data_IF_897627636904
#
_entry.id   IF_897627636904
#
_cell.length_a   1.000
_cell.length_b   1.000
_cell.length_c   1.000
_cell.angle_alpha   90.00
_cell.angle_beta   90.00
_cell.angle_gamma   90.00
#
_symmetry.space_group_name_H-M   'P 1'
#
loop_
_entity.id
_entity.type
_entity.pdbx_description
1 polymer ?
#
# COMPACT_ATOMS: atom_id res chain seq x y z
N UNK A 1 -1.04 1.97 15.82
CA UNK A 1 -1.08 3.10 15.16
C UNK A 1 -0.52 2.48 13.56
N UNK A 2 -0.88 2.54 12.45
CA UNK A 2 -0.73 2.84 11.12
C UNK A 2 -0.71 4.30 10.35
N UNK A 3 0.42 4.51 9.17
CA UNK A 3 0.55 5.57 8.43
C UNK A 3 -0.33 5.92 7.72
N UNK A 4 -1.60 6.57 7.57
CA UNK A 4 -1.95 6.91 5.98
C UNK A 4 -1.48 7.92 5.77
N UNK A 5 -1.45 7.83 4.25
CA UNK A 5 -1.17 8.62 3.48
C UNK A 5 -1.75 9.68 2.22
N UNK A 6 -2.40 10.75 2.60
CA UNK A 6 -3.36 10.82 1.01
C UNK A 6 -2.45 10.85 -0.71
N UNK A 7 -3.66 10.45 -1.34
CA UNK A 7 -2.84 10.30 -2.64
C UNK A 7 -2.11 10.68 -3.12
N UNK A 8 -1.87 11.99 -2.74
CA UNK A 8 -1.32 12.87 -3.46
C UNK A 8 0.22 13.55 -2.84
N UNK A 9 -0.18 12.79 -1.42
CA UNK A 9 0.93 13.10 -0.48
C UNK A 9 0.81 14.50 -0.15
N UNK A 10 -0.12 14.84 -0.31
CA UNK A 10 -0.81 16.70 1.32
C UNK A 10 -0.41 16.13 2.55
N UNK A 11 -1.23 15.13 2.96
CA UNK A 11 -1.64 14.64 4.17
C UNK A 11 -0.96 13.35 4.63
N UNK A 12 -0.32 13.61 5.91
CA UNK A 12 -0.33 12.02 6.90
C UNK A 12 -0.78 12.13 8.33
N UNK A 13 -2.11 10.94 8.53
CA UNK A 13 -2.59 10.63 9.38
C UNK A 13 -2.13 9.19 10.27
N UNK A 14 -2.38 9.65 11.61
CA UNK A 14 -2.16 7.75 11.92
C UNK A 14 -3.81 7.44 12.51
N UNK A 15 -3.78 6.27 11.71
CA UNK A 15 -5.23 5.36 12.38
C UNK A 15 -5.07 4.40 12.83
N UNK A 16 -5.45 3.81 13.76
CA UNK A 16 -5.85 2.72 14.59
C UNK A 16 -5.14 1.52 12.81
N UNK A 17 -4.91 0.48 13.74
CA UNK A 17 -3.97 -0.26 12.89
C UNK A 17 -4.71 -1.41 12.42
N UNK A 18 -6.19 -1.88 12.92
CA UNK A 18 -7.17 -2.33 12.42
C UNK A 18 -8.36 -1.85 11.83
N UNK A 19 -8.05 -0.27 11.10
CA UNK A 19 -9.07 0.59 10.46
C UNK A 19 -8.59 -0.21 9.08
N UNK A 20 -9.46 0.24 8.47
CA UNK A 20 -9.75 0.08 6.99
C UNK A 20 -9.14 1.49 5.90
N UNK A 21 -9.05 1.22 4.85
CA UNK A 21 -8.95 2.53 3.73
C UNK A 21 -10.44 2.25 3.27
N UNK A 22 -11.40 3.17 2.53
CA UNK A 22 -12.39 2.88 1.97
C UNK A 22 -12.50 2.86 0.96
N UNK A 23 -11.90 4.00 0.33
CA UNK A 23 -12.25 4.69 -1.12
C UNK A 23 -11.69 3.72 -2.04
N UNK A 24 -10.36 3.19 -1.86
CA UNK A 24 -9.73 2.23 -2.98
C UNK A 24 -9.90 1.07 -2.93
N UNK A 25 -11.26 0.17 -1.69
CA UNK A 25 -12.04 -1.16 -1.52
C UNK A 25 -13.33 -1.18 -2.45
N UNK A 26 -13.94 -0.27 -2.64
CA UNK A 26 -14.96 0.23 -3.05
C UNK A 26 -15.34 0.64 -4.71
N UNK A 27 -15.95 -0.05 -5.42
CA UNK A 27 -15.83 0.36 -6.97
C UNK A 27 -16.97 2.02 -7.28
N UNK A 28 -17.41 2.00 -6.47
CA UNK A 28 -18.26 3.48 -6.68
C UNK A 28 -17.44 4.38 -6.05
N UNK A 29 -16.42 4.55 -5.68
CA UNK A 29 -15.81 5.32 -4.85
C UNK A 29 -15.04 5.97 -5.34
N UNK A 30 -14.72 7.50 -5.96
CA UNK A 30 -13.12 8.05 -6.34
C UNK A 30 -11.82 7.55 -5.61
N UNK A 31 -10.60 7.87 -5.94
CA UNK A 31 -9.85 8.25 -5.21
C UNK A 31 -9.17 9.91 -4.45
N UNK A 32 -10.45 10.63 -4.04
CA UNK A 32 -10.73 11.98 -4.05
C UNK A 32 -11.32 12.24 -2.68
N UNK A 33 -10.90 13.71 -2.03
CA UNK A 33 -11.55 13.38 -0.48
C UNK A 33 -13.29 13.66 -0.75
N UNK A 34 -13.86 13.28 -0.01
CA UNK A 34 -13.58 12.87 1.76
C UNK A 34 -13.07 11.56 1.58
N UNK A 35 -12.42 11.18 1.84
CA UNK A 35 -11.37 10.02 2.46
C UNK A 35 -12.07 9.30 3.41
N UNK A 36 -12.49 7.54 3.09
CA UNK A 36 -12.69 7.13 4.80
C UNK A 36 -12.09 6.03 5.01
N UNK A 37 -12.86 5.97 6.79
CA UNK A 37 -11.59 4.82 7.17
C UNK A 37 -12.85 4.09 8.31
N UNK A 38 -12.34 3.16 8.79
CA UNK A 38 -13.30 1.89 9.63
C UNK A 38 -12.53 0.75 10.28
N UNK A 39 -13.16 0.35 10.94
CA UNK A 39 -12.49 -1.16 11.62
C UNK A 39 -12.83 -1.91 10.60
N UNK A 40 -11.81 -3.13 10.23
CA UNK A 40 -12.16 -3.90 9.46
C UNK A 40 -13.28 -5.04 9.88
N UNK A 41 -13.68 -4.75 11.30
CA UNK A 41 -14.94 -5.66 11.52
C UNK A 41 -15.67 -4.99 12.76
N UNK A 42 -17.10 -5.14 13.00
CA UNK A 42 -17.84 -4.97 13.63
C UNK A 42 -18.08 -3.03 13.56
N UNK A 43 -17.87 -2.39 12.70
CA UNK A 43 -18.07 -1.13 12.28
C UNK A 43 -19.23 -0.79 12.87
N UNK A 44 -19.26 0.25 13.91
CA UNK A 44 -20.67 1.00 14.14
C UNK A 44 -20.56 2.55 13.29
N UNK A 45 -19.87 2.76 12.56
CA UNK A 45 -19.60 3.88 12.39
C UNK A 45 -18.26 4.48 11.68
N UNK A 46 -18.37 5.50 10.27
CA UNK A 46 -17.35 6.03 9.31
C UNK A 46 -16.50 6.91 10.01
N UNK A 47 -15.82 7.26 9.83
CA UNK A 47 -14.66 8.19 9.93
C UNK A 47 -14.36 8.65 8.55
N UNK A 48 -14.20 9.82 8.18
CA UNK A 48 -14.17 10.76 7.06
C UNK A 48 -13.40 11.96 7.07
N UNK A 49 -12.06 11.91 6.32
CA UNK A 49 -11.49 13.09 6.41
C UNK A 49 -11.17 13.68 5.04
N UNK A 50 -11.34 14.62 4.58
CA UNK A 50 -11.05 15.45 3.60
C UNK A 50 -10.46 16.26 3.95
N UNK A 51 -9.23 16.97 3.00
CA UNK A 51 -8.77 18.04 2.84
C UNK A 51 -8.91 18.90 1.23
N UNK A 52 -8.99 20.03 1.48
CA UNK A 52 -8.89 21.41 0.13
C UNK A 52 -8.19 21.98 0.22
N UNK A 53 -7.84 22.79 -0.97
CA UNK A 53 -6.90 24.04 -0.97
C UNK A 53 -7.76 24.86 0.12
N UNK A 54 -6.88 25.46 0.80
CA UNK A 54 -7.17 27.00 1.84
C UNK A 54 -8.08 28.10 1.05
N UNK A 55 -7.18 28.70 -0.08
CA UNK A 55 -7.71 29.56 -0.76
C UNK A 55 -8.84 28.66 -1.58
N UNK A 56 -9.37 27.80 -1.87
CA UNK A 56 -10.89 27.33 -2.55
C UNK A 56 -11.49 27.94 -1.28
N UNK A 57 -11.62 26.86 -0.15
CA UNK A 57 -12.96 26.67 1.31
C UNK A 57 -12.97 27.98 2.00
N UNK A 58 -11.61 29.25 1.82
CA UNK A 58 -11.84 30.10 2.77
C UNK A 58 -10.62 30.98 2.51
N UNK A 59 -10.76 31.70 1.49
CA UNK A 59 -10.13 32.90 0.81
C UNK A 59 -9.90 33.90 1.38
N UNK A 60 -10.87 34.24 2.74
CA UNK A 60 -10.36 35.34 3.98
C UNK A 60 -9.32 34.98 4.44
N UNK A 61 -9.37 33.41 5.14
CA UNK A 61 -8.48 33.53 6.03
C UNK A 61 -7.07 32.84 5.23
N UNK A 62 -6.94 32.85 3.81
CA UNK A 62 -5.61 32.96 3.30
C UNK A 62 -4.84 34.03 3.15
N UNK A 63 -6.02 34.94 2.87
CA UNK A 63 -5.33 36.21 2.77
C UNK A 63 -4.70 36.50 4.37
N UNK A 64 -5.49 36.34 5.49
CA UNK A 64 -4.99 36.79 6.72
C UNK A 64 -3.88 35.97 7.07
N UNK A 65 -3.48 34.86 6.57
CA UNK A 65 -2.62 34.12 7.03
C UNK A 65 -1.94 33.40 5.56
N UNK A 66 -0.45 34.67 4.96
CA UNK A 66 -0.28 34.40 3.63
C UNK A 66 1.14 33.35 3.22
N UNK A 67 1.78 32.90 5.00
CA UNK A 67 2.81 31.83 4.75
C UNK A 67 1.88 30.76 5.64
N UNK A 68 0.29 30.40 5.59
CA UNK A 68 -0.32 29.65 6.05
C UNK A 68 -0.82 29.30 7.49
N UNK A 69 -1.65 28.75 8.04
CA UNK A 69 -2.41 28.65 9.04
C UNK A 69 -1.22 27.90 9.80
N UNK A 70 -0.36 28.48 10.90
CA UNK A 70 0.98 27.02 11.52
C UNK A 70 0.00 26.65 12.90
N UNK A 71 -1.04 26.71 13.26
CA UNK A 71 -1.63 26.14 14.39
C UNK A 71 -2.77 25.44 13.70
N UNK A 72 -3.25 24.12 14.20
CA UNK A 72 -4.05 23.72 13.71
C UNK A 72 -5.33 23.80 15.19
N UNK A 73 -6.55 23.61 14.80
CA UNK A 73 -7.32 24.47 15.92
C UNK A 73 -8.42 23.10 15.34
N UNK A 74 -9.37 22.37 15.55
CA UNK A 74 -10.52 22.04 15.56
C UNK A 74 -11.58 22.82 16.27
N UNK A 75 -12.50 22.97 15.17
CA UNK A 75 -14.14 23.46 15.66
C UNK A 75 -15.06 22.33 15.67
N UNK A 76 -15.82 21.78 16.65
CA UNK A 76 -16.80 20.94 16.90
C UNK A 76 -18.60 21.27 16.52
N UNK A 77 -18.98 20.34 15.68
CA UNK A 77 -20.29 20.59 15.64
C UNK A 77 -21.07 19.08 15.24
N UNK A 78 -22.33 19.52 15.34
CA UNK A 78 -23.41 18.37 14.78
C UNK A 78 -24.56 18.57 13.92
N UNK A 79 -24.37 17.75 13.24
CA UNK A 79 -25.21 17.60 11.79
C UNK A 79 -25.97 16.54 12.07
N UNK A 80 -27.01 16.22 12.38
CA UNK A 80 -27.96 15.23 12.62
C UNK A 80 -29.01 14.92 11.27
N UNK A 81 -29.16 13.67 10.66
CA UNK A 81 -30.79 13.96 10.35
C UNK A 81 -31.35 12.79 10.28
N UNK A 82 -32.72 12.37 9.59
CA UNK A 82 -33.49 10.48 10.34
C UNK A 82 -32.42 9.92 10.34
N UNK A 83 -31.62 9.54 9.94
CA UNK A 83 -30.86 8.40 9.68
C UNK A 83 -29.62 8.10 10.40
N UNK A 84 -28.94 9.36 10.34
CA UNK A 84 -27.61 9.41 10.88
C UNK A 84 -27.07 10.10 11.78
N UNK A 85 -26.91 10.23 12.75
CA UNK A 85 -25.73 11.42 13.54
C UNK A 85 -24.61 11.90 13.20
N UNK A 86 -24.23 12.72 12.53
CA UNK A 86 -22.81 13.42 12.05
C UNK A 86 -21.97 14.21 13.12
N UNK A 87 -20.74 14.06 13.49
CA UNK A 87 -20.14 14.83 14.55
C UNK A 87 -19.28 15.25 13.15
N UNK A 88 -19.08 16.59 13.23
CA UNK A 88 -18.11 17.60 12.30
C UNK A 88 -17.02 18.17 12.83
N UNK A 89 -15.47 18.08 12.07
CA UNK A 89 -14.46 18.66 12.83
C UNK A 89 -13.99 19.32 11.45
N UNK A 90 -13.63 20.77 11.60
CA UNK A 90 -13.18 21.37 10.83
C UNK A 90 -12.14 22.60 11.24
N UNK A 91 -11.28 22.75 10.43
CA UNK A 91 -10.17 23.48 10.43
C UNK A 91 -9.11 23.47 9.41
N UNK A 92 -8.21 24.47 9.64
CA UNK A 92 -7.23 25.28 8.64
C UNK A 92 -5.52 24.73 9.18
N UNK A 93 -4.82 24.21 8.62
CA UNK A 93 -3.95 23.91 8.57
C UNK A 93 -2.61 24.06 7.52
N UNK A 94 -1.61 24.93 7.56
CA UNK A 94 -0.77 25.43 6.67
C UNK A 94 -1.43 26.02 5.45
N UNK A 95 -1.63 25.23 3.94
CA UNK A 95 -2.51 25.72 2.87
C UNK A 95 -3.73 24.81 3.21
N UNK A 96 -3.88 24.31 3.97
CA UNK A 96 -5.37 23.26 3.63
C UNK A 96 -6.22 23.65 4.56
N UNK A 97 -7.88 23.17 4.04
CA UNK A 97 -8.75 23.18 4.76
C UNK A 97 -9.27 21.60 4.83
N UNK A 98 -9.30 21.22 6.53
CA UNK A 98 -9.67 20.17 6.56
C UNK A 98 -11.12 19.96 7.23
N UNK A 99 -11.80 18.74 7.02
CA UNK A 99 -12.76 18.80 7.17
C UNK A 99 -12.86 17.14 7.86
N UNK A 100 -12.98 16.71 9.04
CA UNK A 100 -13.21 15.36 9.37
C UNK A 100 -15.02 15.00 9.93
N UNK A 101 -15.29 14.09 9.73
CA UNK A 101 -16.65 13.64 9.67
C UNK A 101 -16.89 11.97 10.64
N UNK A 102 -17.35 12.27 11.72
CA UNK A 102 -17.75 10.72 12.25
C UNK A 102 -19.33 10.24 11.90
N UNK A 103 -20.08 9.55 11.44
CA UNK A 103 -21.29 9.02 11.17
C UNK A 103 -21.41 7.76 11.24
N UNK A 104 -22.68 7.62 12.06
CA UNK A 104 -23.15 6.14 12.70
C UNK A 104 -25.31 6.59 12.57
N UNK A 105 -25.13 5.21 12.64
CA UNK A 105 -26.89 5.64 12.94
C UNK A 105 -27.45 5.90 14.18
N UNK A 106 -28.33 6.38 13.71
CA UNK A 106 -29.01 7.04 14.63
C UNK A 106 -29.70 6.32 15.85
N UNK A 107 -29.93 4.94 15.69
CA UNK A 107 -30.34 3.76 16.39
C UNK A 107 -28.82 3.59 17.34
N UNK A 108 -28.21 4.15 17.32
CA UNK A 108 -26.65 3.87 18.60
C UNK A 108 -26.14 4.98 19.55
N UNK A 109 -27.21 5.87 19.04
CA UNK A 109 -26.87 7.58 20.06
C UNK A 109 -27.16 6.74 21.03
N UNK A 110 -26.52 7.62 22.09
CA UNK A 110 -25.85 6.97 23.50
C UNK A 110 -25.45 5.66 23.91
N UNK A 111 -24.99 5.15 22.76
CA UNK A 111 -23.90 3.96 22.88
C UNK A 111 -22.77 3.88 23.24
N UNK A 112 -21.89 3.38 24.44
CA UNK A 112 -20.59 3.73 24.77
C UNK A 112 -19.54 3.52 23.95
N UNK A 113 -19.56 2.41 23.31
CA UNK A 113 -18.78 2.40 22.09
C UNK A 113 -18.84 3.75 21.01
N UNK A 114 -19.79 4.25 21.04
CA UNK A 114 -19.36 5.71 20.07
C UNK A 114 -18.70 7.01 20.42
N UNK A 115 -18.72 7.09 21.83
CA UNK A 115 -17.71 7.71 22.65
C UNK A 115 -16.29 7.04 22.56
N UNK A 116 -16.26 5.94 22.91
CA UNK A 116 -14.68 4.93 22.15
C UNK A 116 -14.43 5.91 21.33
N UNK A 117 -15.08 5.42 20.33
CA UNK A 117 -14.85 5.81 18.94
C UNK A 117 -14.55 7.69 18.22
N UNK A 118 -15.13 8.50 19.00
CA UNK A 118 -15.08 9.62 19.12
C UNK A 118 -13.42 9.86 19.91
N UNK A 119 -13.22 9.32 20.95
CA UNK A 119 -12.16 9.46 21.24
C UNK A 119 -10.98 8.82 20.26
N UNK A 120 -10.75 7.87 19.42
CA UNK A 120 -10.38 7.53 18.29
C UNK A 120 -9.87 8.37 17.46
N UNK A 121 -11.42 8.66 17.26
CA UNK A 121 -10.94 10.00 16.23
C UNK A 121 -10.39 11.55 16.57
N UNK A 122 -10.62 11.78 17.72
CA UNK A 122 -9.73 12.95 17.99
C UNK A 122 -8.45 12.65 18.25
N UNK A 123 -7.73 11.54 18.44
CA UNK A 123 -6.55 11.30 18.21
C UNK A 123 -5.98 11.14 16.78
N UNK A 124 -6.60 10.35 15.97
CA UNK A 124 -6.17 10.32 14.64
C UNK A 124 -6.50 12.15 13.83
N UNK A 125 -7.27 12.84 14.38
CA UNK A 125 -7.31 14.24 14.28
C UNK A 125 -6.31 15.29 14.83
N UNK A 126 -5.78 14.97 16.11
CA UNK A 126 -4.41 15.19 16.35
C UNK A 126 -3.10 14.92 15.63
N UNK A 127 -3.08 13.89 14.86
CA UNK A 127 -1.96 12.90 14.73
C UNK A 127 -1.60 14.13 12.77
N UNK A 128 -2.99 14.91 12.53
CA UNK A 128 -2.72 15.41 10.85
C UNK A 128 -1.17 16.39 10.70
N UNK A 129 -0.44 15.80 9.72
CA UNK A 129 0.60 16.82 9.19
C UNK A 129 0.58 16.86 7.75
N UNK A 130 0.56 17.95 7.25
CA UNK A 130 0.36 18.72 5.92
C UNK A 130 2.52 18.39 5.48
N UNK A 131 2.43 17.46 4.39
CA UNK A 131 3.01 17.65 4.18
C UNK A 131 3.81 19.01 3.22
N UNK A 132 4.81 19.78 2.92
CA UNK A 132 5.02 20.60 2.58
C UNK A 132 5.18 20.61 0.75
N UNK A 133 4.95 21.66 -0.03
CA UNK A 133 4.76 21.22 -1.40
C UNK A 133 5.50 20.69 -2.06
N UNK A 134 6.87 21.38 -1.53
CA UNK A 134 8.20 20.10 -2.27
C UNK A 134 8.25 19.12 -1.91
N UNK A 135 7.86 18.41 -0.99
CA UNK A 135 8.09 17.38 -0.19
C UNK A 135 6.94 16.20 -0.68
N UNK A 136 5.81 16.85 -1.20
CA UNK A 136 4.37 15.46 -1.22
C UNK A 136 4.81 14.62 -2.60
N UNK A 137 5.60 15.09 -3.55
CA UNK A 137 5.83 14.26 -4.60
C UNK A 137 6.54 12.82 -3.73
N UNK A 138 7.05 13.14 -3.20
CA UNK A 138 8.07 11.93 -2.21
C UNK A 138 7.05 11.08 -1.38
N UNK A 139 6.11 11.59 -1.11
CA UNK A 139 5.34 11.25 0.38
C UNK A 139 4.44 10.23 -0.46
N UNK A 140 3.71 10.48 -1.60
CA UNK A 140 2.94 10.11 -2.42
C UNK A 140 3.63 8.45 -3.05
N UNK A 141 4.72 8.82 -3.22
CA UNK A 141 5.67 7.99 -4.08
C UNK A 141 5.65 6.93 -2.96
N UNK A 142 6.43 7.10 -1.60
CA UNK A 142 6.29 6.33 -0.12
C UNK A 142 5.30 5.71 -0.40
N UNK A 143 4.06 6.31 0.02
CA UNK A 143 2.76 5.69 0.26
C UNK A 143 2.49 4.41 -1.30
N UNK A 144 2.41 4.52 -2.25
CA UNK A 144 2.91 3.10 -3.90
C UNK A 144 3.93 2.29 -3.51
N UNK A 145 4.78 2.65 -2.79
CA UNK A 145 5.75 1.77 -2.50
C UNK A 145 5.30 0.91 -1.64
N UNK A 146 4.57 1.49 -0.25
CA UNK A 146 4.06 0.75 1.06
C UNK A 146 3.29 -0.27 0.55
N UNK A 147 2.16 0.49 -0.20
CA UNK A 147 1.07 -0.65 -1.50
C UNK A 147 1.55 -1.72 -2.10
N UNK A 148 2.68 -1.42 -2.54
CA UNK A 148 3.42 -2.55 -3.43
C UNK A 148 3.84 -3.72 -2.04
N UNK A 149 4.92 -3.27 -1.55
CA UNK A 149 5.07 -4.14 -0.52
C UNK A 149 3.87 -5.21 0.24
N UNK A 150 3.01 -4.40 0.78
CA UNK A 150 1.48 -4.77 1.28
C UNK A 150 0.91 -6.12 0.17
N UNK A 151 1.10 -5.60 -1.33
CA UNK A 151 0.68 -6.27 -2.26
C UNK A 151 1.70 -7.83 -2.54
N UNK A 152 2.80 -7.54 -2.09
CA UNK A 152 4.05 -8.80 -2.21
C UNK A 152 3.62 -9.44 -0.81
N UNK A 153 3.71 -9.11 0.02
CA UNK A 153 3.15 -9.45 1.33
C UNK A 153 1.60 -10.46 1.01
N UNK A 154 0.73 -9.80 0.90
CA UNK A 154 -0.93 -10.60 0.42
C UNK A 154 -0.69 -11.71 -0.50
N UNK A 155 0.26 -11.49 -1.79
CA UNK A 155 0.12 -12.80 -2.55
C UNK A 155 0.75 -14.17 -2.12
N UNK A 156 1.88 -13.94 -1.07
CA UNK A 156 2.25 -15.00 -0.52
C UNK A 156 0.99 -15.34 0.38
N UNK A 157 0.10 -15.02 0.81
CA UNK A 157 -1.24 -15.91 1.49
C UNK A 157 -1.92 -16.47 0.35
N UNK A 158 -2.20 -16.09 -0.95
CA UNK A 158 -2.47 -16.73 -2.09
C UNK A 158 -2.01 -17.93 -2.71
N UNK A 159 -0.21 -17.75 -2.57
CA UNK A 159 0.84 -18.74 -2.84
C UNK A 159 0.37 -19.71 -2.19
N UNK A 160 0.07 -19.67 -0.70
CA UNK A 160 -0.03 -20.76 0.31
C UNK A 160 -1.18 -21.91 0.25
N UNK A 161 -2.43 -20.96 -0.21
CA UNK A 161 -3.75 -21.25 -0.15
C UNK A 161 -3.51 -21.94 -1.52
N UNK A 162 -2.76 -21.51 -2.40
CA UNK A 162 -2.86 -22.73 -3.90
C UNK A 162 -1.90 -23.99 -3.60
N UNK A 163 -0.95 -23.77 -2.98
CA UNK A 163 -0.02 -25.17 -2.78
C UNK A 163 -0.84 -25.78 -1.67
N UNK A 164 -1.61 -25.24 -0.53
CA UNK A 164 -2.44 -26.20 -0.01
C UNK A 164 -3.65 -26.89 -0.52
N UNK A 165 -4.29 -26.28 -1.66
CA UNK A 165 -5.19 -26.69 -2.93
C UNK A 165 -4.59 -27.62 -3.50
N UNK A 166 -2.87 -27.41 -4.00
CA UNK A 166 -2.47 -28.55 -4.92
C UNK A 166 -3.00 -27.45 -6.62
N UNK A 167 -3.70 -26.60 -6.18
CA UNK A 167 -3.96 -25.86 -8.00
C UNK A 167 -2.38 -24.92 -8.55
N UNK A 168 -1.89 -26.07 -8.92
CA UNK A 168 -0.38 -26.19 -9.97
C UNK A 168 -0.67 -25.03 -10.90
N UNK A 169 -2.00 -24.64 -11.47
CA UNK A 169 -1.89 -23.38 -12.16
C UNK A 169 -2.02 -21.98 -11.55
N UNK A 170 -2.14 -22.08 -10.41
CA UNK A 170 -2.65 -20.89 -9.57
C UNK A 170 -1.12 -20.56 -9.41
N UNK A 171 -0.34 -22.19 -8.89
CA UNK A 171 0.95 -21.09 -8.26
C UNK A 171 2.02 -20.84 -9.15
N UNK A 172 1.79 -21.61 -10.76
CA UNK A 172 2.39 -20.77 -11.63
C UNK A 172 2.21 -19.51 -11.61
N UNK A 173 1.07 -18.91 -12.33
CA UNK A 173 0.74 -17.30 -12.03
C UNK A 173 0.96 -16.80 -10.82
N UNK A 174 0.77 -17.15 -9.20
CA UNK A 174 1.08 -16.22 -8.62
C UNK A 174 2.50 -15.87 -8.67
N UNK A 175 3.40 -17.43 -8.47
CA UNK A 175 4.85 -17.50 -8.47
C UNK A 175 5.44 -16.41 -9.81
N UNK A 176 4.58 -16.25 -10.79
CA UNK A 176 5.52 -15.26 -11.80
C UNK A 176 5.50 -14.17 -11.50
N UNK A 177 4.11 -13.41 -11.24
CA UNK A 177 3.48 -12.09 -10.87
C UNK A 177 4.98 -12.13 -9.01
N UNK A 178 4.88 -12.68 -8.34
CA UNK A 178 6.27 -12.40 -7.59
C UNK A 178 7.21 -12.27 -8.12
N UNK A 179 7.77 -13.35 -9.22
CA UNK A 179 9.29 -13.00 -9.47
C UNK A 179 9.29 -11.32 -10.31
N UNK A 180 8.46 -11.35 -10.91
CA UNK A 180 8.20 -9.63 -11.63
C UNK A 180 8.20 -8.59 -10.82
N UNK A 181 7.34 -8.79 -9.44
CA UNK A 181 7.66 -8.09 -8.33
C UNK A 181 9.07 -7.64 -7.64
N UNK A 182 9.82 -9.08 -7.53
CA UNK A 182 11.21 -8.99 -6.75
C UNK A 182 12.18 -8.44 -7.89
N UNK A 183 11.71 -8.66 -9.16
CA UNK A 183 12.85 -7.60 -9.82
C UNK A 183 12.56 -6.16 -9.99
N UNK A 184 10.92 -6.38 -9.78
CA UNK A 184 10.96 -4.54 -10.23
C UNK A 184 11.65 -3.79 -8.72
N UNK A 185 10.98 -4.65 -7.79
CA UNK A 185 12.43 -3.49 -6.79
C UNK A 185 13.57 -3.74 -6.78
N UNK A 186 14.19 -5.21 -6.90
CA UNK A 186 15.80 -4.93 -7.45
C UNK A 186 15.78 -3.58 -8.15
N UNK A 187 15.33 -3.53 -9.56
CA UNK A 187 15.35 -2.31 -10.40
C UNK A 187 15.67 -0.82 -9.88
N UNK A 188 14.40 -0.69 -9.18
CA UNK A 188 14.64 0.04 -8.19
C UNK A 188 15.57 1.10 -7.11
N UNK A 189 15.75 -0.34 -6.43
CA UNK A 189 17.32 -0.17 -5.55
C UNK A 189 18.44 -0.24 -6.46
N UNK A 190 18.61 -0.48 -7.63
CA UNK A 190 19.74 -0.56 -8.26
C UNK A 190 19.86 0.74 -8.84
N UNK A 191 18.79 1.76 -9.66
CA UNK A 191 19.07 3.00 -10.02
C UNK A 191 19.14 4.09 -8.72
N UNK A 192 18.70 4.04 -7.52
CA UNK A 192 19.09 4.38 -6.67
C UNK A 192 20.63 4.07 -5.79
N UNK A 193 20.68 3.42 -6.18
CA UNK A 193 22.79 2.68 -6.10
C UNK A 193 23.49 3.90 -7.05
N UNK A 194 23.01 3.75 -8.39
CA UNK A 194 23.54 4.20 -9.54
C UNK A 194 23.66 5.65 -9.76
N UNK A 195 22.71 6.74 -9.43
CA UNK A 195 22.49 7.84 -9.20
C UNK A 195 22.38 8.21 -7.92
N UNK A 196 22.61 7.69 -6.78
CA UNK A 196 22.64 8.23 -5.37
C UNK A 196 21.56 8.98 -4.91
N UNK A 197 20.56 8.47 -4.90
CA UNK A 197 19.27 9.16 -5.06
C UNK A 197 18.11 8.52 -4.02
N UNK A 198 17.12 9.36 -2.68
CA UNK A 198 16.22 8.88 -2.77
C UNK A 198 14.92 8.53 -3.25
N UNK A 199 15.30 9.22 -4.26
CA UNK A 199 13.57 9.18 -5.38
C UNK A 199 13.31 7.69 -5.73
N UNK A 200 12.10 7.53 -5.97
CA UNK A 200 11.50 6.17 -6.27
C UNK A 200 11.13 6.33 -7.46
N UNK A 201 11.48 5.34 -8.25
CA UNK A 201 10.84 4.94 -9.87
C UNK A 201 9.83 4.53 -9.64
N UNK A 202 8.77 5.06 -9.45
CA UNK A 202 7.33 4.78 -9.55
C UNK A 202 6.95 4.04 -10.60
N UNK A 203 6.98 4.36 -11.76
CA UNK A 203 6.50 3.14 -12.85
C UNK A 203 6.84 1.98 -13.00
N UNK A 204 7.95 1.36 -11.91
CA UNK A 204 7.94 0.01 -11.69
C UNK A 204 6.98 -0.61 -10.66
N UNK A 205 6.46 0.30 -9.57
CA UNK A 205 5.46 -0.35 -8.52
C UNK A 205 4.10 0.36 -8.64
N UNK A 206 3.73 1.22 -9.49
CA UNK A 206 2.30 1.46 -9.96
C UNK A 206 1.83 1.93 -11.47
N UNK A 207 0.47 1.19 -11.53
CA UNK A 207 -0.28 1.47 -12.56
C UNK A 207 -1.12 2.13 -12.44
N UNK A 208 -1.60 3.80 -12.69
CA UNK A 208 -3.26 3.91 -12.38
C UNK A 208 -3.73 3.53 -13.78
N UNK A 209 -5.27 3.46 -13.33
CA UNK A 209 -5.82 2.91 -14.29
C UNK A 209 -5.78 3.89 -15.76
N UNK A 210 -6.45 2.83 -16.77
CA UNK A 210 -6.19 3.70 -17.97
C UNK A 210 -4.69 3.81 -18.52
N UNK A 211 -3.43 3.90 -17.60
CA UNK A 211 -2.02 3.97 -18.10
C UNK A 211 -1.46 2.38 -19.14
N UNK A 212 -0.60 2.55 -19.73
CA UNK A 212 -0.11 1.48 -20.31
C UNK A 212 1.19 0.90 -19.10
N UNK A 213 0.95 -0.10 -18.20
CA UNK A 213 1.99 -0.65 -17.52
C UNK A 213 3.19 -1.32 -18.35
N UNK A 214 4.64 -1.47 -17.55
CA UNK A 214 5.45 -2.03 -18.13
C UNK A 214 5.34 -3.57 -18.14
N UNK A 215 5.54 -3.90 -19.54
CA UNK A 215 5.34 -5.55 -19.84
C UNK A 215 6.35 -6.10 -19.00
N UNK A 216 6.31 -7.09 -18.27
CA UNK A 216 6.94 -8.48 -17.92
C UNK A 216 8.36 -8.65 -18.68
N UNK A 217 8.41 -8.72 -19.75
CA UNK A 217 9.62 -8.99 -20.64
C UNK A 217 10.40 -7.56 -20.79
N UNK A 218 9.99 -6.39 -21.04
CA UNK A 218 10.79 -5.08 -20.67
C UNK A 218 11.19 -5.04 -19.15
N UNK A 219 10.55 -5.67 -18.35
CA UNK A 219 11.08 -5.83 -16.71
C UNK A 219 12.69 -6.70 -16.88
N UNK A 220 12.33 -7.69 -17.59
CA UNK A 220 13.35 -8.30 -17.90
C UNK A 220 14.56 -7.52 -18.50
N UNK A 221 13.99 -7.31 -19.37
CA UNK A 221 15.40 -6.84 -20.06
C UNK A 221 16.09 -5.53 -19.61
N UNK A 222 15.36 -4.29 -18.50
CA UNK A 222 15.78 -3.58 -17.74
C UNK A 222 16.11 -4.75 -16.60
N UNK A 223 15.83 -4.93 -16.27
CA UNK A 223 16.67 -6.05 -15.47
C UNK A 223 18.30 -6.37 -15.41
N UNK A 224 18.11 -7.25 -16.73
CA UNK A 224 19.35 -7.58 -17.70
C UNK A 224 20.44 -5.98 -17.47
N UNK A 225 19.94 -4.61 -18.12
CA UNK A 225 20.86 -3.22 -18.84
C UNK A 225 21.15 -3.26 -17.30
N UNK A 226 20.25 -2.97 -16.11
CA UNK A 226 20.99 -2.53 -15.01
C UNK A 226 21.96 -3.58 -14.01
N UNK A 227 21.89 -4.89 -15.01
CA UNK A 227 22.59 -5.78 -14.29
C UNK A 227 22.33 -6.28 -12.71
N UNK A 228 20.89 -6.56 -12.30
CA UNK A 228 20.22 -6.82 -11.99
C UNK A 228 20.03 -8.28 -11.64
N UNK A 229 19.95 -9.13 -12.80
CA UNK A 229 20.23 -10.57 -13.40
C UNK A 229 21.43 -10.47 -14.48
N UNK A 230 21.85 -11.51 -14.60
CA UNK A 230 22.74 -11.80 -15.53
C UNK A 230 22.08 -12.85 -16.70
N UNK A 231 23.08 -13.00 -18.01
CA UNK A 231 22.25 -13.66 -18.63
C UNK A 231 21.45 -14.84 -18.79
N UNK A 232 22.20 -15.52 -17.96
CA UNK A 232 21.49 -17.11 -18.02
C UNK A 232 20.64 -16.56 -17.30
N UNK A 233 20.31 -16.18 -16.01
CA UNK A 233 19.28 -15.80 -15.22
C UNK A 233 18.16 -15.19 -16.29
N UNK A 234 18.44 -14.61 -16.81
CA UNK A 234 17.49 -13.59 -18.37
C UNK A 234 17.01 -14.65 -19.00
N UNK A 235 17.85 -16.03 -19.78
CA UNK A 235 17.44 -16.81 -20.71
C UNK A 235 16.01 -17.67 -19.51
N UNK A 236 16.75 -17.92 -18.46
CA UNK A 236 15.99 -18.81 -17.74
C UNK A 236 14.12 -18.07 -17.21
N UNK A 237 14.82 -17.17 -17.11
CA UNK A 237 12.96 -16.13 -16.62
C UNK A 237 12.43 -16.36 -18.32
N UNK A 238 12.86 -16.13 -19.08
CA UNK A 238 11.67 -16.21 -20.41
C UNK A 238 11.70 -17.45 -21.28
N UNK A 239 12.24 -19.02 -20.77
CA UNK A 239 11.81 -19.83 -20.85
C UNK A 239 10.43 -19.73 -19.90
N UNK A 240 10.69 -19.29 -18.62
CA UNK A 240 9.41 -19.73 -18.09
C UNK A 240 8.32 -18.86 -18.75
N UNK A 241 8.55 -17.71 -18.81
CA UNK A 241 7.54 -16.46 -19.53
C UNK A 241 6.80 -17.73 -20.52
N UNK A 242 7.63 -17.91 -21.54
CA UNK A 242 7.15 -18.86 -22.91
C UNK A 242 6.16 -19.91 -22.01
N UNK A 243 6.78 -20.74 -21.20
CA UNK A 243 6.09 -21.83 -20.37
C UNK A 243 4.66 -21.37 -20.03
N UNK A 244 4.75 -20.48 -18.89
CA UNK A 244 3.69 -19.59 -18.60
C UNK A 244 2.53 -19.54 -19.61
N UNK A 245 2.44 -18.88 -20.47
CA UNK A 245 1.84 -18.48 -21.49
C UNK A 245 1.41 -20.17 -22.41
N UNK A 246 2.16 -21.10 -22.57
CA UNK A 246 1.70 -22.36 -22.92
C UNK A 246 0.53 -22.72 -21.85
N UNK A 247 1.22 -22.60 -20.54
CA UNK A 247 0.30 -23.45 -19.30
C UNK A 247 -1.23 -22.93 -19.23
N UNK A 248 -1.09 -21.39 -19.44
CA UNK A 248 -2.36 -20.74 -19.27
C UNK A 248 -2.90 -20.26 -20.28
N UNK A 249 -2.66 -20.07 -21.39
CA UNK A 249 -3.53 -19.34 -22.56
C UNK A 249 -3.58 -20.48 -23.61
N UNK A 250 -2.75 -21.77 -23.29
CA UNK A 250 -2.92 -22.62 -24.72
C UNK A 250 -3.10 -24.19 -23.89
N UNK A 251 -3.03 -24.58 -22.68
CA UNK A 251 -2.88 -25.69 -21.77
C UNK A 251 -3.80 -26.47 -22.77
N UNK A 252 -5.61 -26.64 -23.58
CA UNK A 252 -6.15 -27.23 -23.96
C UNK A 252 -5.85 -27.73 -24.91
N UNK A 253 -5.22 -26.97 -25.91
CA UNK A 253 -4.73 -27.00 -27.24
C UNK A 253 -3.37 -27.45 -27.49
N UNK A 254 -2.91 -27.94 -26.05
CA UNK A 254 -0.70 -28.28 -25.79
C UNK A 254 -1.33 -29.92 -25.45
N UNK A 255 0.18 -29.93 -25.61
CA UNK A 255 0.49 -31.33 -25.34
C UNK A 255 0.85 -31.68 -23.72
N UNK A 256 0.52 -30.01 -22.95
CA UNK A 256 1.55 -30.47 -21.43
C UNK A 256 -0.21 -31.66 -20.49
N UNK A 257 0.85 -32.78 -20.18
CA UNK A 257 -0.13 -33.41 -18.96
C UNK A 257 -0.28 -32.70 -17.73
N UNK A 258 -1.52 -32.91 -16.89
CA UNK A 258 -1.41 -31.90 -15.88
C UNK A 258 -0.13 -32.55 -14.60
N UNK A 259 0.17 -33.92 -15.12
CA UNK A 259 1.01 -34.48 -14.05
C UNK A 259 2.57 -33.57 -14.49
N UNK A 260 2.56 -33.03 -15.47
CA UNK A 260 3.70 -32.01 -15.82
C UNK A 260 3.82 -30.37 -15.04
N UNK A 261 2.54 -30.19 -14.75
CA UNK A 261 2.26 -28.89 -13.90
C UNK A 261 3.11 -28.92 -12.36
N UNK A 262 3.25 -29.93 -11.94
CA UNK A 262 3.87 -30.66 -10.79
C UNK A 262 5.28 -29.97 -10.95
N UNK A 263 6.23 -30.43 -12.11
CA UNK A 263 7.40 -30.52 -11.92
C UNK A 263 7.80 -28.64 -12.37
N UNK A 264 6.89 -28.06 -13.48
CA UNK A 264 6.04 -26.63 -13.85
C UNK A 264 6.10 -25.61 -12.69
N UNK A 265 5.22 -26.11 -11.89
CA UNK A 265 5.49 -25.10 -10.79
C UNK A 265 6.61 -25.07 -9.71
N UNK A 266 7.36 -26.56 -9.47
CA UNK A 266 8.58 -26.73 -9.00
C UNK A 266 9.67 -25.81 -9.29
N UNK A 267 9.64 -25.35 -10.98
CA UNK A 267 10.43 -24.79 -11.35
C UNK A 267 10.37 -22.81 -11.25
N UNK A 268 8.84 -22.70 -11.32
CA UNK A 268 8.58 -21.31 -10.51
C UNK A 268 9.03 -21.25 -9.22
N UNK A 269 8.85 -22.01 -8.45
CA UNK A 269 9.35 -21.59 -6.57
C UNK A 269 10.92 -22.11 -6.67
N UNK A 270 11.07 -22.56 -7.58
CA UNK A 270 12.87 -22.47 -7.74
C UNK A 270 13.54 -20.97 -8.00
N UNK A 271 12.67 -20.54 -9.13
CA UNK A 271 13.06 -18.78 -9.81
C UNK A 271 12.53 -17.77 -8.74
N UNK A 272 11.80 -18.02 -8.06
CA UNK A 272 10.97 -17.32 -7.13
C UNK A 272 12.49 -17.00 -5.99
N UNK A 273 12.62 -18.34 -5.14
CA UNK A 273 13.53 -18.01 -4.62
C UNK A 273 14.88 -17.80 -5.19
N UNK A 274 15.27 -17.87 -6.21
CA UNK A 274 16.72 -17.14 -6.95
C UNK A 274 16.63 -15.75 -7.16
N UNK A 275 15.37 -15.05 -7.41
CA UNK A 275 15.16 -13.72 -7.73
C UNK A 275 14.76 -12.87 -6.19
N UNK A 276 13.88 -13.72 -5.02
CA UNK A 276 13.82 -13.57 -3.78
C UNK A 276 15.37 -13.18 -3.59
N UNK A 277 16.55 -14.00 -3.78
CA UNK A 277 18.03 -13.95 -2.89
C UNK A 277 18.60 -12.49 -3.93
N UNK A 278 18.09 -12.57 -5.08
CA UNK A 278 18.80 -11.34 -5.99
C UNK A 278 18.26 -10.26 -4.92
N UNK A 279 16.69 -10.37 -4.69
CA UNK A 279 16.22 -8.71 -4.05
C UNK A 279 17.00 -8.21 -2.90
N UNK A 280 17.15 -9.21 -1.84
CA UNK A 280 17.97 -9.33 -0.87
C UNK A 280 19.52 -8.82 -0.89
N UNK A 281 19.94 -9.57 -1.64
CA UNK A 281 21.33 -8.63 -1.92
C UNK A 281 21.73 -7.31 -2.77
N UNK A 282 20.69 -6.91 -3.24
CA UNK A 282 20.61 -5.38 -3.09
C UNK A 282 20.19 -4.37 -2.08
N UNK A 283 18.97 -5.15 -1.16
CA UNK A 283 18.69 -4.23 -0.11
C UNK A 283 20.07 -4.08 0.77
N UNK A 284 21.26 -5.57 0.75
CA UNK A 284 22.28 -5.63 1.66
C UNK A 284 22.87 -4.51 0.98
N UNK A 285 23.22 -4.05 -0.23
CA UNK A 285 24.20 -3.21 -0.85
C UNK A 285 23.18 -2.08 -0.18
N UNK A 286 22.38 -1.53 -0.36
CA UNK A 286 21.60 -0.40 0.01
C UNK A 286 21.95 0.06 1.56
N UNK A 287 21.79 -1.22 2.40
CA UNK A 287 21.85 -0.86 3.64
C UNK A 287 22.91 -0.04 4.41
N UNK A 288 23.90 0.10 3.28
CA UNK A 288 25.28 0.73 3.94
C UNK A 288 25.51 2.09 3.47
N UNK A 289 24.56 2.14 2.59
CA UNK A 289 24.85 3.87 1.65
C UNK A 289 23.59 4.76 2.26
N UNK A 290 23.92 6.44 2.93
CA UNK A 290 23.60 7.08 2.93
C UNK A 290 21.61 7.73 2.33
N UNK A 291 21.75 6.99 0.95
CA UNK A 291 20.62 7.07 0.41
C UNK A 291 19.64 5.89 -0.04
N UNK A 292 18.58 6.11 -0.69
CA UNK A 292 17.19 5.28 -0.87
C UNK A 292 16.62 4.62 0.17
N UNK A 293 15.83 3.99 -0.27
CA UNK A 293 15.01 3.36 0.61
C UNK A 293 15.04 2.80 1.37
N UNK A 294 16.42 1.94 1.86
CA UNK A 294 16.78 0.69 3.27
C UNK A 294 18.11 1.41 3.56
N UNK A 295 18.77 2.80 3.04
CA UNK A 295 19.70 3.68 3.82
C UNK A 295 20.16 3.70 4.59
N UNK A 296 21.19 4.04 5.23
CA UNK A 296 22.46 3.44 6.46
C UNK A 296 20.87 3.84 7.77
N UNK A 297 20.40 4.49 7.91
CA UNK A 297 19.28 5.15 9.02
C UNK A 297 18.00 3.53 8.97
N UNK A 298 17.65 2.74 7.91
CA UNK A 298 16.66 1.80 7.73
C UNK A 298 17.83 0.02 7.91
N UNK A 299 18.76 0.55 7.52
CA UNK A 299 19.45 -1.04 7.42
C UNK A 299 20.26 -1.80 8.86
N UNK A 300 20.06 -0.58 9.93
CA UNK A 300 20.29 -1.61 11.17
C UNK A 300 19.00 -1.52 12.35
N UNK A 301 17.95 -1.37 11.56
CA UNK A 301 16.96 -1.80 12.70
C UNK A 301 16.15 -3.21 12.68
N UNK A 302 15.91 -3.92 14.04
CA UNK A 302 16.02 -5.19 14.26
C UNK A 302 14.32 -4.96 13.90
N UNK A 303 13.90 -6.40 13.11
CA UNK A 303 12.24 -6.28 12.77
C UNK A 303 11.62 -6.88 13.92
N UNK A 304 10.87 -5.60 14.01
CA UNK A 304 10.17 -5.35 15.45
C UNK A 304 8.70 -5.54 15.15
N UNK A 305 8.15 -6.41 16.59
CA UNK A 305 6.49 -6.63 16.12
C UNK A 305 5.84 -5.50 15.76
N UNK A 306 5.58 -4.43 16.27
CA UNK A 306 5.17 -3.49 15.46
C UNK A 306 4.92 -3.39 13.82
N UNK A 307 6.63 -3.24 13.14
CA UNK A 307 6.53 -3.54 12.22
C UNK A 307 6.37 -4.18 11.28
N UNK A 308 5.94 -6.21 11.98
CA UNK A 308 5.29 -7.01 11.35
C UNK A 308 3.48 -6.92 11.62
N UNK A 309 3.06 -6.18 12.18
CA UNK A 309 1.77 -5.72 12.20
C UNK A 309 1.39 -5.03 11.36
N UNK A 310 2.17 -3.87 11.49
CA UNK A 310 1.73 -3.03 9.96
C UNK A 310 2.10 -3.81 8.45
N UNK A 311 3.12 -4.36 8.53
CA UNK A 311 2.68 -5.14 7.35
C UNK A 311 1.48 -6.43 7.10
N UNK A 312 0.99 -6.74 8.36
CA UNK A 312 0.13 -7.32 8.24
C UNK A 312 -1.46 -6.56 7.96
N UNK A 313 -1.70 -5.54 8.42
CA UNK A 313 -2.50 -4.68 8.62
C UNK A 313 -2.66 -4.37 6.78
N UNK A 314 -1.29 -3.64 5.88
CA UNK A 314 -1.12 -3.81 4.84
C UNK A 314 -1.69 -4.50 3.80
N UNK A 315 -0.99 -6.34 3.99
CA UNK A 315 -2.10 -7.07 3.74
C UNK A 315 -3.52 -7.24 3.59
N UNK A 316 -3.96 -7.34 4.64
CA UNK A 316 -5.34 -6.93 5.26
C UNK A 316 -6.21 -6.07 4.15
N UNK A 317 -5.62 -4.78 4.00
CA UNK A 317 -5.99 -3.46 3.06
C UNK A 317 -6.05 -4.07 1.80
N UNK A 318 -4.59 -4.70 1.26
CA UNK A 318 -4.62 -5.31 -0.01
C UNK A 318 -6.27 -6.61 0.32
N UNK A 319 -5.93 -7.66 0.83
CA UNK A 319 -6.95 -9.01 1.01
C UNK A 319 -8.48 -8.16 0.34
N UNK A 320 -8.86 -7.56 1.66
CA UNK A 320 -10.10 -6.96 2.46
C UNK A 320 -11.18 -8.03 2.20
N UNK A 321 -10.23 -9.43 2.36
CA UNK A 321 -11.02 -10.85 2.78
C UNK A 321 -11.21 -11.29 3.87
N UNK A 322 -11.85 -11.95 4.54
CA UNK A 322 -12.16 -12.31 5.94
C UNK A 322 -11.00 -13.85 5.98
N UNK A 323 -11.18 -14.66 4.66
CA UNK A 323 -10.42 -15.58 4.73
C UNK A 323 -8.77 -15.36 5.40
N UNK A 324 -8.42 -14.56 4.84
CA UNK A 324 -6.80 -13.93 4.38
C UNK A 324 -6.60 -12.88 5.64
N UNK A 325 -7.37 -12.51 6.58
CA UNK A 325 -7.21 -11.47 7.55
C UNK A 325 -5.99 -12.08 8.65
N UNK A 326 -5.11 -11.18 8.40
CA UNK A 326 -4.14 -11.45 10.06
C UNK A 326 -4.34 -10.80 10.92
N UNK A 327 -4.17 -11.36 11.97
CA UNK A 327 -4.04 -10.79 13.21
C UNK A 327 -3.27 -9.54 13.70
N UNK A 328 -4.32 -8.26 14.04
CA UNK A 328 -3.03 -7.08 14.40
C UNK A 328 -2.89 -6.89 15.58
N UNK A 329 -3.44 -7.56 16.45
CA UNK A 329 -3.77 -7.68 18.02
C UNK A 329 -2.43 -7.82 18.38
N UNK A 330 -2.28 -7.12 19.30
CA UNK A 330 -0.77 -6.88 20.29
C UNK A 330 -0.34 -8.44 20.80
N UNK A 331 0.51 -9.46 20.98
CA UNK A 331 0.74 -10.45 21.31
C UNK A 331 0.95 -10.50 22.98
N UNK A 332 0.54 -9.34 23.50
CA UNK A 332 0.33 -9.21 25.34
C UNK A 332 -0.51 -8.56 25.34
N UNK A 333 -1.92 -8.50 24.88
CA UNK A 333 -2.92 -8.19 25.64
C UNK A 333 -3.33 -9.45 26.13
#
# INVERSE_FOLDING_TARGET
MKHWTEPNGILLIQIPIDWQYLNSGLRDYEEKSPYGFQPYEDSIGCFQLSCYPLSELAPSTTKANPDGVRKLSWNESRADNFEFCTHLFYGAYYDQALIGKYIYDVALEGDSRIAEQLAIVNKVLNSVVIVPEGDRKRAANLDKFDRFLGSLAASYDLLYSAINALAFIEIIAITANQIDAHLRLSLVIAKQLEEKTDNIEIRYLFQADGEKGIMERKVFDDALGFQVIDAETFDSLNDLYNLRNRVIHRYIISDIKSRELVTIAGKYLSALEQTRLILRDFEQKQAVVPYGLYGTKSGKTSITDDAIRRLYAKANDKHLLEKYKRSVKDSKS
#
